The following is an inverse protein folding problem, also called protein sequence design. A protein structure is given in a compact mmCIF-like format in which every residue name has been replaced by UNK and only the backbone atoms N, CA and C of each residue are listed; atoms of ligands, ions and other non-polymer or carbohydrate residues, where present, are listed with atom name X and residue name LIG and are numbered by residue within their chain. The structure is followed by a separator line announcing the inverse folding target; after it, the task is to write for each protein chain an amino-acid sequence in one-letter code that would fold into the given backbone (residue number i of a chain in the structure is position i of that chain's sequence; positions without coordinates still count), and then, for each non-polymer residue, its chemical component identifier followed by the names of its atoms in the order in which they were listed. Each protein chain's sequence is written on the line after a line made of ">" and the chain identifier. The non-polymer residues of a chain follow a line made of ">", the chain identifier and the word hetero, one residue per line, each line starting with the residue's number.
data_IF_004798940337
#
_entry.id   IF_004798940337
#
_cell.length_a   1.000
_cell.length_b   1.000
_cell.length_c   1.000
_cell.angle_alpha   90.00
_cell.angle_beta   90.00
_cell.angle_gamma   90.00
#
_symmetry.space_group_name_H-M   'P 1'
#
loop_
_entity.id
_entity.type
_entity.pdbx_description
1 polymer ?
#
# COMPACT_ATOMS: atom_id res chain seq x y z
N UNK A 1 -13.04 19.33 -43.90
CA UNK A 1 -13.35 18.05 -43.28
C UNK A 1 -12.01 17.64 -42.00
N UNK A 2 -10.64 17.75 -42.69
CA UNK A 2 -9.37 18.08 -41.21
C UNK A 2 -9.92 18.37 -39.80
N UNK A 3 -10.50 19.46 -40.07
CA UNK A 3 -10.57 19.69 -38.58
C UNK A 3 -11.44 19.40 -38.10
N UNK A 4 -12.35 18.86 -38.35
CA UNK A 4 -13.58 17.55 -37.31
C UNK A 4 -12.57 16.75 -37.20
N UNK A 5 -11.86 15.95 -38.11
CA UNK A 5 -10.99 14.70 -37.37
C UNK A 5 -10.04 15.08 -36.54
N UNK A 6 -9.12 16.33 -36.25
CA UNK A 6 -8.46 16.37 -34.96
C UNK A 6 -9.36 16.57 -34.34
N UNK A 7 -10.58 17.47 -34.13
CA UNK A 7 -11.31 17.91 -32.83
C UNK A 7 -12.11 16.04 -32.28
N UNK A 8 -12.17 15.82 -33.31
CA UNK A 8 -12.61 13.94 -32.84
C UNK A 8 -11.61 13.35 -32.08
N UNK A 9 -10.51 13.50 -32.52
CA UNK A 9 -9.41 12.66 -32.04
C UNK A 9 -8.98 12.98 -30.41
N UNK A 10 -9.03 14.94 -30.33
CA UNK A 10 -8.60 15.26 -29.52
C UNK A 10 -9.75 15.30 -28.19
N UNK A 11 -10.83 15.22 -28.78
CA UNK A 11 -12.30 14.61 -27.83
C UNK A 11 -12.03 12.94 -27.31
N UNK A 12 -11.35 11.97 -27.97
CA UNK A 12 -11.49 11.02 -27.78
C UNK A 12 -9.68 10.58 -26.68
N UNK A 13 -9.34 11.75 -27.38
CA UNK A 13 -8.12 11.37 -26.12
C UNK A 13 -8.17 11.90 -24.92
N UNK A 14 -9.05 13.00 -24.82
CA UNK A 14 -9.34 13.74 -23.70
C UNK A 14 -10.49 12.85 -22.85
N UNK A 15 -11.51 12.47 -23.43
CA UNK A 15 -12.30 11.19 -22.59
C UNK A 15 -11.27 9.87 -22.30
N UNK A 16 -10.32 9.16 -22.79
CA UNK A 16 -9.55 8.22 -22.59
C UNK A 16 -8.91 8.77 -21.03
N UNK A 17 -8.58 10.02 -20.46
CA UNK A 17 -8.06 10.45 -19.62
C UNK A 17 -9.51 10.72 -18.51
N UNK A 18 -10.40 10.31 -18.68
CA UNK A 18 -11.43 10.59 -17.63
C UNK A 18 -11.71 8.54 -17.37
N UNK A 19 -11.56 7.92 -17.85
CA UNK A 19 -11.87 6.62 -17.64
C UNK A 19 -11.14 6.76 -15.74
N UNK A 20 -11.51 6.02 -15.16
CA UNK A 20 -11.20 5.73 -13.43
C UNK A 20 -9.89 5.11 -13.77
N UNK A 21 -8.82 5.36 -13.50
CA UNK A 21 -7.40 4.65 -13.89
C UNK A 21 -8.07 3.59 -12.55
N UNK A 22 -8.15 2.02 -13.06
CA UNK A 22 -7.91 1.18 -12.65
C UNK A 22 -6.78 1.39 -10.94
N UNK A 23 -7.00 1.31 -9.90
CA UNK A 23 -5.85 1.38 -8.85
C UNK A 23 -5.22 0.73 -9.24
N UNK A 24 -3.96 1.59 -9.61
CA UNK A 24 -2.66 1.32 -9.83
C UNK A 24 -1.61 1.18 -8.51
N UNK A 25 -1.36 -0.43 -8.35
CA UNK A 25 -0.66 -0.67 -7.37
C UNK A 25 0.61 0.52 -7.34
N UNK A 26 1.58 -0.11 -8.18
CA UNK A 26 2.49 1.42 -7.88
C UNK A 26 2.79 3.00 -7.87
N UNK A 27 0.88 3.44 -8.10
CA UNK A 27 0.66 4.80 -7.97
C UNK A 27 0.58 4.91 -6.19
N UNK A 28 -0.62 3.92 -5.49
CA UNK A 28 -1.11 3.92 -4.48
C UNK A 28 0.46 3.37 -3.39
N UNK A 29 1.50 2.26 -4.03
CA UNK A 29 2.56 1.95 -3.10
C UNK A 29 3.40 3.43 -2.58
N UNK A 30 3.36 4.66 -4.07
CA UNK A 30 4.05 5.91 -3.55
C UNK A 30 3.15 7.01 -2.82
N UNK A 31 2.02 6.91 -2.42
CA UNK A 31 1.13 7.62 -1.98
C UNK A 31 0.40 6.68 -0.18
N UNK A 32 1.15 7.17 0.48
CA UNK A 32 0.73 5.84 1.92
C UNK A 32 -0.51 6.73 2.99
N UNK A 33 -0.68 8.00 2.68
CA UNK A 33 -2.14 8.70 3.46
C UNK A 33 -3.26 8.00 2.35
N UNK A 34 -3.52 7.91 0.94
CA UNK A 34 -4.10 7.53 0.91
C UNK A 34 -4.24 5.67 0.44
N UNK A 35 -3.31 5.03 0.74
CA UNK A 35 -3.38 3.57 0.98
C UNK A 35 -3.92 3.42 2.64
N UNK A 36 -3.16 4.41 3.77
CA UNK A 36 -3.90 3.59 4.58
C UNK A 36 -5.38 4.07 5.28
N UNK A 37 -5.89 4.82 4.11
CA UNK A 37 -7.62 5.34 4.16
C UNK A 37 -7.82 4.05 3.61
N UNK A 38 -7.13 3.98 2.21
CA UNK A 38 -8.09 1.99 1.59
C UNK A 38 -7.98 1.13 2.49
N UNK A 39 -7.26 0.67 3.05
CA UNK A 39 -6.89 0.07 4.37
C UNK A 39 -7.68 -0.37 5.45
N UNK A 40 -8.41 0.96 6.11
CA UNK A 40 -8.99 1.49 6.93
C UNK A 40 -10.19 1.10 6.29
N UNK A 41 -10.66 1.05 5.43
CA UNK A 41 -12.26 1.44 4.66
C UNK A 41 -12.28 -0.58 4.50
N UNK A 42 -11.13 -1.01 3.48
CA UNK A 42 -11.02 -2.83 3.08
C UNK A 42 -11.23 -2.93 4.71
N UNK A 43 -10.94 -2.90 5.85
CA UNK A 43 -11.38 -3.49 6.98
C UNK A 43 -12.79 -3.01 8.18
N UNK A 44 -12.80 -2.39 7.29
CA UNK A 44 -14.71 -2.25 7.32
C UNK A 44 -15.54 -3.08 6.50
N UNK A 45 -14.92 -3.66 5.50
CA UNK A 45 -15.90 -3.84 4.45
C UNK A 45 -16.37 -3.04 3.35
N UNK A 46 -15.80 -1.97 3.57
CA UNK A 46 -16.75 -1.02 2.40
C UNK A 46 -16.38 -1.08 0.89
N UNK A 47 -15.12 -2.50 0.22
CA UNK A 47 -15.15 -2.52 -1.06
C UNK A 47 -15.01 -4.10 -1.12
N UNK A 48 -14.76 -4.19 -2.39
CA UNK A 48 -14.94 -5.78 -2.44
C UNK A 48 -13.46 -6.09 -2.69
N UNK A 49 -13.74 -7.68 -2.57
CA UNK A 49 -12.33 -8.17 -2.15
C UNK A 49 -11.41 -8.34 -3.34
N UNK A 50 -11.30 -7.97 -4.05
CA UNK A 50 -10.57 -8.27 -5.59
C UNK A 50 -9.93 -6.56 -5.48
N UNK A 51 -10.74 -5.77 -5.00
CA UNK A 51 -10.02 -4.16 -4.45
C UNK A 51 -9.43 -4.22 -3.50
N UNK A 52 -9.53 -4.83 -2.50
CA UNK A 52 -9.26 -5.05 -0.94
C UNK A 52 -7.98 -6.01 -1.47
N UNK A 53 -7.69 -6.84 -1.94
CA UNK A 53 -6.06 -7.57 -2.73
C UNK A 53 -5.39 -6.34 -3.09
N UNK A 54 -5.78 -5.76 -4.30
CA UNK A 54 -4.74 -4.79 -4.60
C UNK A 54 -4.25 -3.73 -3.86
N UNK A 55 -5.16 -3.60 -2.80
CA UNK A 55 -4.70 -2.63 -1.62
C UNK A 55 -3.92 -2.92 -0.89
N UNK A 56 -3.73 -4.37 -0.68
CA UNK A 56 -2.86 -5.27 0.29
C UNK A 56 -1.15 -5.22 -0.73
N UNK A 57 -1.64 -5.76 -2.01
CA UNK A 57 -0.41 -5.82 -2.67
C UNK A 57 0.50 -4.55 -3.06
N UNK A 58 -0.44 -3.12 -2.58
CA UNK A 58 0.17 -2.13 -2.83
C UNK A 58 1.28 -1.57 -1.54
N UNK A 59 0.15 -2.20 -0.24
CA UNK A 59 1.09 -2.20 1.62
C UNK A 59 2.15 -2.64 1.14
N UNK A 60 1.72 -4.07 0.36
CA UNK A 60 3.02 -5.20 0.46
C UNK A 60 4.27 -4.66 -0.25
N UNK A 61 3.99 -3.46 -1.59
CA UNK A 61 5.21 -3.08 -2.20
C UNK A 61 5.69 -2.11 -1.29
N UNK A 62 4.69 -1.57 -1.20
CA UNK A 62 5.64 -0.05 -0.45
C UNK A 62 6.45 -0.44 1.00
N UNK A 63 5.65 -1.48 1.77
CA UNK A 63 7.11 -2.29 2.73
C UNK A 63 8.06 -2.41 2.35
N UNK A 64 7.99 -3.49 1.21
CA UNK A 64 9.61 -4.33 0.44
C UNK A 64 10.13 -2.72 0.31
N UNK A 65 9.89 -1.73 -0.08
CA UNK A 65 10.62 -0.65 -0.48
C UNK A 65 11.24 0.07 0.09
N UNK A 66 11.67 0.01 1.31
CA UNK A 66 11.81 0.48 2.04
C UNK A 66 11.95 2.15 2.19
N UNK A 67 10.78 3.07 1.87
CA UNK A 67 10.88 3.96 1.59
C UNK A 67 9.70 4.53 2.59
N UNK A 68 9.44 3.51 3.68
CA UNK A 68 8.69 3.37 5.08
C UNK A 68 9.04 4.92 5.32
N UNK A 69 8.41 5.93 6.44
CA UNK A 69 8.54 6.81 6.87
C UNK A 69 8.35 6.65 8.35
N UNK A 70 9.31 7.67 9.39
CA UNK A 70 9.09 7.13 10.84
C UNK A 70 8.24 7.39 11.65
N UNK A 71 6.86 7.84 10.81
CA UNK A 71 5.49 7.58 11.64
C UNK A 71 4.39 6.53 10.76
N UNK A 72 5.01 5.59 9.80
CA UNK A 72 4.31 5.08 9.08
C UNK A 72 3.71 3.28 9.45
N UNK A 73 4.88 3.15 10.06
CA UNK A 73 4.92 1.55 10.99
C UNK A 73 4.63 2.07 12.07
N UNK A 74 3.63 1.42 13.08
CA UNK A 74 4.39 1.32 14.51
C UNK A 74 5.24 1.31 14.89
N UNK A 75 5.88 2.60 15.75
CA UNK A 75 7.00 2.66 16.39
C UNK A 75 7.11 1.50 17.13
N UNK A 76 8.58 1.23 17.68
CA UNK A 76 9.16 0.02 19.11
C UNK A 76 8.59 0.37 19.65
N UNK A 77 7.57 1.79 20.34
CA UNK A 77 7.16 2.09 21.55
C UNK A 77 6.27 1.89 21.81
N UNK A 78 5.24 1.74 20.63
CA UNK A 78 3.69 1.00 20.15
C UNK A 78 3.41 -0.37 20.33
N UNK A 79 4.60 -1.44 19.86
CA UNK A 79 4.56 -2.56 19.73
C UNK A 79 4.51 -2.70 21.07
N UNK A 80 3.55 -4.51 20.95
CA UNK A 80 3.08 -4.80 21.83
C UNK A 80 4.37 -5.47 22.50
N UNK A 81 4.20 -6.28 24.26
CA UNK A 81 5.46 -7.06 24.68
C UNK A 81 5.65 -8.16 23.88
N UNK A 82 7.11 -8.56 24.22
CA UNK A 82 7.17 -9.63 23.60
C UNK A 82 6.78 -10.57 24.08
N UNK A 83 6.47 -12.56 23.58
CA UNK A 83 5.80 -12.98 24.30
C UNK A 83 6.76 -13.69 25.00
N UNK A 84 6.51 -14.57 26.07
CA UNK A 84 7.45 -15.28 26.88
C UNK A 84 7.58 -16.43 25.88
N UNK A 85 6.92 -17.14 25.56
CA UNK A 85 7.14 -18.07 24.39
C UNK A 85 8.38 -18.10 23.47
N UNK A 86 8.93 -16.61 22.96
CA UNK A 86 10.27 -16.17 22.52
C UNK A 86 11.38 -15.85 23.70
N UNK A 87 11.22 -16.22 24.77
CA UNK A 87 12.63 -16.74 25.72
C UNK A 87 12.74 -17.93 25.25
N UNK A 88 13.87 -17.98 24.52
CA UNK A 88 14.54 -19.47 24.74
C UNK A 88 14.66 -20.53 25.58
N UNK A 89 14.44 -21.60 25.68
CA UNK A 89 15.25 -22.39 27.20
C UNK A 89 16.43 -21.57 27.39
N UNK A 90 16.70 -21.47 28.80
CA UNK A 90 17.82 -20.28 29.60
C UNK A 90 18.63 -21.67 29.26
N UNK A 91 19.30 -21.83 28.14
CA UNK A 91 20.50 -21.82 28.11
C UNK A 91 21.52 -20.86 28.17
N UNK A 92 22.48 -21.34 29.22
CA UNK A 92 23.99 -19.85 29.84
C UNK A 92 24.08 -19.59 28.33
N UNK A 93 24.17 -18.31 28.27
CA UNK A 93 24.46 -17.22 26.85
C UNK A 93 26.14 -17.65 27.42
N UNK A 94 26.70 -18.57 26.09
CA UNK A 94 27.58 -19.13 26.15
C UNK A 94 28.89 -17.08 26.41
N UNK A 95 29.09 -17.33 27.46
CA UNK A 95 30.50 -16.30 27.67
C UNK A 95 31.45 -16.80 26.36
N UNK A 96 31.89 -15.76 25.98
CA UNK A 96 32.91 -15.69 24.58
C UNK A 96 34.14 -15.51 25.41
N UNK A 97 35.10 -16.19 24.93
CA UNK A 97 36.62 -16.57 25.65
C UNK A 97 37.66 -15.05 25.46
#
# INVERSE_FOLDING_TARGET
>A
MKSASVLFAITCLLAGCHRPRALSVDALATDPTRLHTLLAQCRRGEHDGAFCAQVAQADLRRFLSGRAGPDEYQTLADLPPIPASFDGPDAPLEVEP
#
